data_IF_524543742216
#
_entry.id   IF_524543742216
#
_cell.length_a   1.000
_cell.length_b   1.000
_cell.length_c   1.000
_cell.angle_alpha   90.00
_cell.angle_beta   90.00
_cell.angle_gamma   90.00
#
_symmetry.space_group_name_H-M   'P 1'
#
loop_
_entity.id
_entity.type
_entity.pdbx_description
1 polymer ?
#
# COMPACT_ATOMS: atom_id res chain seq x y z
N UNK A 1 -1.93 6.68 -11.02
CA UNK A 1 -1.80 5.68 -10.94
C UNK A 1 -3.84 5.53 -11.04
N UNK A 2 -4.21 4.31 -11.98
CA UNK A 2 -5.82 4.46 -11.88
C UNK A 2 -5.93 2.74 -11.94
N UNK A 3 -7.31 2.33 -12.07
CA UNK A 3 -7.83 0.94 -11.86
C UNK A 3 -9.29 1.02 -12.61
N UNK A 4 -9.37 1.71 -13.14
CA UNK A 4 -10.68 2.18 -14.07
C UNK A 4 -11.22 1.13 -15.27
N UNK A 5 -11.99 0.43 -15.65
CA UNK A 5 -12.31 -0.25 -16.32
C UNK A 5 -11.99 -0.21 -17.71
N UNK A 6 -11.63 -1.22 -18.71
CA UNK A 6 -10.68 -0.86 -19.82
C UNK A 6 -11.70 0.32 -20.79
N UNK A 7 -12.76 0.39 -21.15
CA UNK A 7 -13.79 1.08 -21.44
C UNK A 7 -13.35 2.63 -21.51
N UNK A 8 -13.37 2.81 -19.91
CA UNK A 8 -12.92 4.20 -19.77
C UNK A 8 -11.68 4.46 -19.69
N UNK A 9 -10.86 3.69 -19.59
CA UNK A 9 -9.56 4.02 -20.09
C UNK A 9 -9.10 4.12 -21.19
N UNK A 10 -10.04 3.48 -22.04
CA UNK A 10 -10.17 3.92 -23.76
C UNK A 10 -10.60 5.36 -24.13
N UNK A 11 -11.62 5.66 -23.12
CA UNK A 11 -12.19 7.60 -23.32
C UNK A 11 -11.30 8.43 -22.85
N UNK A 12 -10.44 8.01 -21.73
CA UNK A 12 -9.12 8.71 -21.47
C UNK A 12 -7.72 8.86 -22.38
N UNK A 13 -8.05 7.57 -22.97
CA UNK A 13 -6.48 7.52 -23.78
C UNK A 13 -7.00 8.06 -24.87
N UNK A 14 -8.22 8.26 -25.47
CA UNK A 14 -8.50 9.05 -26.94
C UNK A 14 -8.69 10.73 -26.71
N UNK A 15 -9.05 11.19 -25.93
CA UNK A 15 -8.68 12.54 -25.41
C UNK A 15 -7.31 12.93 -25.39
N UNK A 16 -7.03 13.78 -27.04
CA UNK A 16 -5.71 14.48 -26.75
C UNK A 16 -5.09 15.35 -25.30
N UNK A 17 -6.07 16.15 -25.51
CA UNK A 17 -5.57 16.59 -23.72
C UNK A 17 -4.90 16.04 -22.91
N UNK A 18 -5.67 15.45 -22.31
CA UNK A 18 -4.92 14.37 -21.44
C UNK A 18 -3.57 13.51 -21.60
N UNK A 19 -3.68 13.44 -22.85
CA UNK A 19 -2.75 12.80 -23.64
C UNK A 19 -1.59 13.40 -23.79
N UNK A 20 -1.77 14.53 -24.25
CA UNK A 20 -0.83 15.87 -24.01
C UNK A 20 -0.03 16.86 -22.65
N UNK A 21 -1.17 16.97 -21.85
CA UNK A 21 -0.68 16.96 -20.60
C UNK A 21 -0.18 16.49 -19.66
N UNK A 22 -0.48 14.55 -19.75
CA UNK A 22 0.48 13.78 -19.38
C UNK A 22 1.96 13.62 -19.71
N UNK A 23 1.75 13.96 -21.67
CA UNK A 23 3.17 14.19 -22.11
C UNK A 23 4.36 15.47 -21.80
N UNK A 24 3.88 16.53 -21.61
CA UNK A 24 4.57 18.06 -20.57
C UNK A 24 4.87 17.40 -19.35
N UNK A 25 4.42 16.56 -18.64
CA UNK A 25 4.14 16.26 -17.19
C UNK A 25 5.56 15.02 -17.27
N UNK A 26 5.71 14.68 -18.38
CA UNK A 26 6.85 13.42 -18.38
C UNK A 26 6.11 12.49 -17.64
N UNK A 27 4.73 12.06 -17.56
CA UNK A 27 4.35 11.21 -16.59
C UNK A 27 4.39 9.78 -16.55
N UNK A 28 4.37 9.00 -16.52
CA UNK A 28 4.24 7.53 -16.00
C UNK A 28 2.90 7.14 -15.77
N UNK A 29 2.16 6.34 -16.11
CA UNK A 29 1.22 5.22 -15.84
C UNK A 29 0.97 3.94 -15.07
N UNK A 30 0.53 4.49 -13.83
CA UNK A 30 0.44 2.64 -12.88
C UNK A 30 -0.94 2.56 -13.60
N UNK A 31 -1.30 1.54 -14.16
CA UNK A 31 -2.30 0.72 -14.45
C UNK A 31 -2.83 -0.81 -13.73
N UNK A 32 -3.85 -0.64 -13.19
CA UNK A 32 -4.28 -1.75 -12.27
C UNK A 32 -5.18 -2.21 -13.50
N UNK A 33 -4.82 -3.69 -13.23
CA UNK A 33 -4.98 -4.59 -14.01
C UNK A 33 -6.33 -5.37 -13.52
N UNK A 34 -7.55 -4.62 -13.65
CA UNK A 34 -8.74 -5.01 -13.18
C UNK A 34 -9.03 -6.49 -14.15
N UNK A 35 -9.09 -6.17 -15.21
CA UNK A 35 -9.46 -6.36 -16.75
C UNK A 35 -8.55 -6.94 -17.69
N UNK A 36 -8.50 -8.27 -18.65
CA UNK A 36 -7.70 -8.01 -19.66
C UNK A 36 -8.53 -7.91 -21.01
N UNK A 37 -9.36 -7.06 -21.06
CA UNK A 37 -9.91 -6.82 -22.40
C UNK A 37 -9.04 -5.67 -23.46
N UNK A 38 -9.96 -6.03 -24.27
CA UNK A 38 -9.59 -5.33 -26.04
C UNK A 38 -9.49 -3.88 -25.91
N UNK A 39 -10.16 -3.14 -24.98
CA UNK A 39 -10.37 -1.86 -25.02
C UNK A 39 -9.16 -1.42 -23.98
N UNK A 40 -8.44 -2.15 -22.78
CA UNK A 40 -7.49 -2.00 -22.43
C UNK A 40 -6.02 -1.90 -23.52
N UNK A 41 -6.06 -3.13 -23.52
CA UNK A 41 -4.83 -3.25 -24.74
C UNK A 41 -5.06 -1.96 -25.68
N UNK A 42 -6.07 -1.56 -26.31
CA UNK A 42 -6.17 -0.15 -26.90
C UNK A 42 -6.00 0.88 -26.82
N UNK A 43 -6.04 1.04 -24.70
CA UNK A 43 -5.91 2.24 -24.31
C UNK A 43 -4.13 2.08 -24.55
N UNK A 44 -3.41 1.09 -23.74
CA UNK A 44 -2.38 1.09 -23.32
C UNK A 44 -1.43 1.11 -24.55
N UNK A 45 -1.79 0.54 -25.84
CA UNK A 45 -1.40 1.15 -27.14
C UNK A 45 -1.28 2.72 -27.20
N UNK A 46 -2.26 3.14 -27.18
CA UNK A 46 -2.67 4.73 -27.55
C UNK A 46 -1.71 5.27 -26.29
N UNK A 47 -1.34 5.13 -25.18
CA UNK A 47 -0.55 6.07 -24.46
C UNK A 47 1.18 5.55 -24.24
N UNK A 48 1.50 4.42 -25.22
CA UNK A 48 2.93 3.79 -25.28
C UNK A 48 3.26 4.70 -26.83
N UNK A 49 2.12 4.14 -27.78
CA UNK A 49 2.29 5.27 -29.05
C UNK A 49 2.75 6.42 -29.03
N UNK A 50 2.75 7.10 -27.75
CA UNK A 50 2.04 8.66 -27.22
C UNK A 50 3.63 8.87 -26.56
N UNK A 51 4.44 7.86 -26.20
CA UNK A 51 5.50 7.76 -25.20
C UNK A 51 5.43 7.90 -23.92
N UNK A 52 4.06 7.52 -23.38
CA UNK A 52 3.82 7.15 -21.99
C UNK A 52 3.99 5.84 -21.71
N UNK A 53 5.06 5.87 -20.82
CA UNK A 53 5.12 4.60 -20.15
C UNK A 53 4.07 4.11 -18.91
N UNK A 54 3.83 2.61 -19.46
CA UNK A 54 3.04 2.19 -18.61
C UNK A 54 3.64 0.74 -17.48
N UNK A 55 3.12 1.19 -15.64
CA UNK A 55 3.64 0.13 -15.26
C UNK A 55 2.42 -0.76 -14.82
N UNK A 56 2.45 -2.26 -15.10
CA UNK A 56 1.49 -3.25 -15.20
C UNK A 56 1.43 -3.38 -12.99
N UNK A 57 0.18 -2.93 -12.74
CA UNK A 57 -0.31 -2.90 -10.96
C UNK A 57 -1.26 -4.79 -11.43
N UNK A 58 -0.98 -5.65 -11.07
CA UNK A 58 -1.43 -6.67 -11.12
C UNK A 58 -2.53 -6.72 -9.96
N UNK A 59 -3.89 -6.84 -10.51
CA UNK A 59 -4.61 -7.01 -9.40
C UNK A 59 -5.08 -8.30 -9.43
N UNK A 60 -5.67 -9.02 -8.33
CA UNK A 60 -6.76 -10.15 -8.04
C UNK A 60 -8.12 -9.80 -8.45
N UNK A 61 -9.12 -10.63 -8.71
CA UNK A 61 -10.78 -10.38 -8.44
C UNK A 61 -10.85 -9.84 -7.28
N UNK A 62 -12.05 -9.48 -6.77
CA UNK A 62 -13.13 -9.08 -6.14
C UNK A 62 -12.94 -10.24 -4.36
N UNK A 63 -12.99 -11.68 -5.53
CA UNK A 63 -13.37 -12.92 -4.67
C UNK A 63 -12.15 -13.66 -4.58
N UNK A 64 -11.01 -12.53 -4.96
CA UNK A 64 -9.68 -13.39 -4.31
C UNK A 64 -8.82 -12.57 -3.92
N UNK A 65 -9.54 -11.91 -2.77
CA UNK A 65 -9.39 -10.54 -1.29
C UNK A 65 -8.33 -9.82 -2.73
N UNK A 66 -8.87 -9.42 -3.68
CA UNK A 66 -8.15 -8.24 -4.44
C UNK A 66 -6.60 -7.75 -4.31
N UNK A 67 -5.90 -7.49 -2.94
CA UNK A 67 -4.85 -7.47 -2.41
C UNK A 67 -3.78 -8.88 -2.99
N UNK A 68 -2.31 -8.98 -3.16
CA UNK A 68 -1.30 -9.40 -2.48
C UNK A 68 -1.27 -9.91 -1.00
N UNK A 69 -1.52 -11.34 -0.73
CA UNK A 69 -0.99 -11.35 1.02
C UNK A 69 -0.59 -13.31 0.79
N UNK A 70 -0.04 -13.95 1.98
CA UNK A 70 0.80 -14.56 2.11
C UNK A 70 -0.60 -15.75 1.58
N UNK A 71 -2.18 -15.28 1.96
CA UNK A 71 -2.84 -16.55 1.79
C UNK A 71 -3.15 -17.08 0.62
N UNK A 72 -3.07 -16.09 -0.30
CA UNK A 72 -3.46 -15.91 -2.31
C UNK A 72 -2.44 -16.12 -2.99
N UNK A 73 -1.27 -16.86 -2.57
CA UNK A 73 0.22 -16.71 -3.97
C UNK A 73 -0.40 -17.03 -5.04
N UNK A 74 -0.95 -18.35 -4.68
CA UNK A 74 -1.33 -19.27 -5.51
C UNK A 74 -2.10 -18.46 -6.72
N UNK A 75 -3.15 -17.83 -6.12
CA UNK A 75 -3.99 -16.96 -7.44
C UNK A 75 -3.24 -16.01 -7.63
N UNK A 76 -2.22 -14.96 -6.83
CA UNK A 76 -1.31 -14.47 -7.45
C UNK A 76 -0.55 -14.98 -9.11
N UNK A 77 0.08 -16.12 -8.37
CA UNK A 77 0.81 -16.39 -9.26
C UNK A 77 0.07 -17.17 -11.27
N UNK A 78 -1.28 -17.68 -10.47
CA UNK A 78 -2.49 -17.82 -11.97
C UNK A 78 -2.91 -16.50 -12.59
N UNK A 79 -2.96 -15.52 -11.88
CA UNK A 79 -3.43 -14.22 -12.65
C UNK A 79 -2.15 -13.61 -13.35
N UNK A 80 -0.80 -14.23 -12.64
CA UNK A 80 0.55 -14.03 -13.65
C UNK A 80 0.65 -14.18 -14.68
N UNK A 81 0.27 -15.54 -14.76
CA UNK A 81 0.61 -16.59 -16.01
C UNK A 81 -0.45 -16.03 -16.84
N UNK A 82 -1.87 -15.24 -16.45
CA UNK A 82 -2.85 -14.64 -17.80
C UNK A 82 -2.52 -13.95 -17.95
N UNK A 83 -1.60 -13.01 -17.55
CA UNK A 83 -0.73 -11.17 -17.28
C UNK A 83 0.19 -11.13 -18.40
N UNK A 84 1.09 -12.80 -18.19
CA UNK A 84 2.14 -12.85 -19.12
C UNK A 84 1.36 -12.86 -20.56
N UNK A 85 0.86 -14.50 -20.76
CA UNK A 85 0.16 -14.87 -21.97
C UNK A 85 -0.24 -13.72 -22.43
N UNK A 86 -1.65 -12.59 -22.24
CA UNK A 86 -2.22 -11.68 -22.46
C UNK A 86 -1.02 -10.49 -23.15
N UNK A 87 0.19 -10.51 -22.17
CA UNK A 87 0.84 -9.32 -22.41
C UNK A 87 1.88 -9.70 -23.91
N UNK A 88 2.22 -10.67 -23.58
CA UNK A 88 2.69 -11.48 -24.94
C UNK A 88 2.13 -11.36 -26.31
N UNK A 89 0.75 -12.18 -25.85
CA UNK A 89 -0.39 -12.00 -27.65
C UNK A 89 -0.79 -10.39 -27.97
N UNK A 90 -0.43 -9.62 -27.08
CA UNK A 90 -0.76 -8.35 -27.41
C UNK A 90 0.25 -7.30 -27.45
N UNK A 91 1.85 -7.83 -27.53
CA UNK A 91 2.65 -7.23 -27.66
C UNK A 91 3.05 -5.78 -26.19
N UNK A 92 2.59 -6.36 -25.31
CA UNK A 92 2.53 -4.75 -24.72
C UNK A 92 4.00 -4.37 -23.78
N UNK A 93 4.80 -3.53 -23.54
CA UNK A 93 5.96 -3.67 -22.96
C UNK A 93 5.39 -3.25 -21.66
N UNK A 94 6.03 -3.11 -21.03
CA UNK A 94 5.65 -2.87 -19.19
C UNK A 94 6.92 -2.00 -18.77
N UNK A 95 7.13 -1.34 -18.06
CA UNK A 95 8.19 -0.33 -17.33
C UNK A 95 8.66 -0.97 -16.32
N UNK A 96 7.80 -1.80 -15.15
CA UNK A 96 7.51 -2.44 -14.30
C UNK A 96 6.38 -3.53 -13.97
N UNK A 97 6.57 -3.99 -13.03
CA UNK A 97 5.04 -4.90 -12.70
C UNK A 97 4.87 -4.39 -10.93
N UNK A 98 4.13 -4.03 -10.20
CA UNK A 98 3.50 -3.68 -8.64
C UNK A 98 2.65 -4.16 -8.59
N UNK A 99 2.97 -4.43 -7.18
CA UNK A 99 2.10 -5.32 -6.21
C UNK A 99 2.17 -4.39 -5.39
N UNK A 100 0.74 -4.03 -4.79
CA UNK A 100 0.26 -3.45 -3.24
C UNK A 100 0.26 -4.49 -2.84
N UNK A 101 1.00 -4.75 -1.61
CA UNK A 101 0.86 -6.05 -0.36
C UNK A 101 -0.26 -5.12 0.07
N UNK A 102 -1.01 -6.15 1.00
CA UNK A 102 -2.13 -5.69 1.90
C UNK A 102 -2.25 -6.52 2.95
N UNK A 103 -2.33 -6.13 3.79
CA UNK A 103 -3.22 -7.25 5.21
C UNK A 103 -4.28 -7.99 5.00
N UNK A 104 -4.69 -8.99 5.02
CA UNK A 104 -5.53 -9.91 4.89
C UNK A 104 -7.07 -9.27 5.11
N UNK A 105 -7.48 -8.71 3.68
CA UNK A 105 -8.64 -8.22 3.94
C UNK A 105 -10.15 -8.63 5.07
N UNK A 106 -9.98 -9.84 5.64
CA UNK A 106 -11.38 -9.96 6.83
C UNK A 106 -11.03 -8.74 7.61
N UNK A 107 -9.80 -8.34 7.78
CA UNK A 107 -9.30 -7.62 9.28
C UNK A 107 -10.37 -6.09 9.45
N UNK A 108 -10.42 -5.81 8.70
CA UNK A 108 -11.74 -4.58 8.55
C UNK A 108 -12.94 -4.75 9.01
N UNK A 109 -13.66 -6.23 9.09
CA UNK A 109 -14.42 -6.54 9.72
C UNK A 109 -14.31 -7.07 10.91
N UNK A 110 -13.22 -7.72 11.13
CA UNK A 110 -12.92 -7.93 12.64
C UNK A 110 -12.75 -6.89 13.34
N UNK A 111 -12.11 -6.09 13.19
CA UNK A 111 -12.47 -4.96 14.32
C UNK A 111 -13.62 -3.98 14.47
N UNK A 112 -14.42 -4.46 13.58
CA UNK A 112 -15.97 -4.11 14.36
C UNK A 112 -16.45 -5.11 15.19
N UNK A 113 -16.07 -6.59 15.53
CA UNK A 113 -16.44 -7.21 16.32
C UNK A 113 -15.75 -7.26 17.46
N UNK A 114 -15.24 -5.98 17.86
CA UNK A 114 -14.33 -5.97 18.84
C UNK A 114 -13.07 -6.86 19.23
N UNK A 115 -12.24 -6.44 20.09
CA UNK A 115 -11.25 -6.78 20.70
C UNK A 115 -10.56 -8.27 21.16
N UNK A 116 -11.55 -9.16 21.72
CA UNK A 116 -11.56 -10.41 21.63
C UNK A 116 -12.01 -11.39 20.54
N UNK A 117 -12.31 -10.67 19.03
CA UNK A 117 -12.26 -11.06 18.25
C UNK A 117 -10.93 -11.11 17.45
N UNK A 118 -10.22 -9.71 17.42
CA UNK A 118 -8.98 -9.66 16.30
C UNK A 118 -7.70 -10.12 17.42
N UNK A 119 -8.19 -10.73 18.73
CA UNK A 119 -6.91 -11.59 19.59
C UNK A 119 -7.24 -12.79 18.96
N UNK A 120 -8.55 -13.17 18.55
CA UNK A 120 -8.34 -15.05 18.45
C UNK A 120 -7.31 -14.80 17.26
N UNK A 121 -8.24 -14.02 16.00
CA UNK A 121 -7.36 -14.29 15.09
C UNK A 121 -5.82 -13.70 14.53
N UNK A 122 -5.13 -12.70 15.48
CA UNK A 122 -3.57 -12.84 15.84
C UNK A 122 -3.31 -14.16 16.05
N UNK A 123 -3.89 -14.85 17.75
CA UNK A 123 -3.24 -16.01 18.24
C UNK A 123 -3.27 -16.95 17.27
N UNK A 124 -4.83 -16.79 16.02
CA UNK A 124 -4.76 -18.28 15.13
C UNK A 124 -3.39 -18.22 13.77
N UNK A 125 -3.21 -16.97 13.66
CA UNK A 125 -2.08 -16.99 12.72
C UNK A 125 -1.03 -16.55 13.29
N UNK A 126 -0.50 -16.48 14.63
CA UNK A 126 0.82 -16.92 15.45
C UNK A 126 1.34 -18.47 15.05
N UNK A 127 0.19 -19.18 15.68
CA UNK A 127 0.04 -20.50 14.98
C UNK A 127 0.25 -21.24 13.65
N UNK A 128 -0.23 -20.16 12.46
CA UNK A 128 -0.46 -20.88 11.07
C UNK A 128 0.76 -20.40 10.40
N UNK A 129 2.44 -20.97 11.23
CA UNK A 129 3.55 -20.72 10.61
C UNK A 129 3.56 -21.14 9.06
N UNK A 130 3.12 -22.48 8.85
CA UNK A 130 2.74 -23.13 7.30
C UNK A 130 2.29 -22.05 5.93
N UNK A 131 1.79 -20.88 6.49
CA UNK A 131 0.71 -19.93 5.72
C UNK A 131 1.90 -19.09 5.19
N UNK A 132 2.85 -18.66 5.74
CA UNK A 132 3.32 -17.80 5.32
C UNK A 132 4.84 -18.11 4.48
N UNK A 133 5.16 -19.71 5.27
CA UNK A 133 5.97 -19.94 4.17
C UNK A 133 5.57 -20.66 2.88
N UNK A 134 4.60 -21.32 2.45
CA UNK A 134 4.19 -20.75 1.40
C UNK A 134 3.70 -20.03 0.57
N UNK A 135 3.36 -18.39 1.33
CA UNK A 135 3.37 -17.09 0.86
C UNK A 135 4.59 -16.64 -0.07
N UNK A 136 6.03 -16.81 1.10
CA UNK A 136 6.67 -16.51 0.63
C UNK A 136 7.68 -17.37 -0.58
N UNK A 137 7.33 -18.79 -0.39
CA UNK A 137 7.55 -19.36 -2.03
C UNK A 137 6.85 -19.05 -3.14
N UNK A 138 5.83 -18.66 -3.04
CA UNK A 138 5.02 -18.30 -4.15
C UNK A 138 5.33 -16.97 -4.87
N UNK A 139 5.83 -15.57 -3.84
CA UNK A 139 6.89 -14.59 -4.14
C UNK A 139 7.57 -14.88 -4.69
N UNK A 140 8.53 -15.32 -4.05
CA UNK A 140 9.67 -15.48 -4.55
C UNK A 140 9.75 -16.43 -6.42
N UNK A 141 8.84 -17.25 -6.27
CA UNK A 141 8.20 -18.00 -7.99
C UNK A 141 8.30 -16.60 -8.52
N UNK A 142 7.09 -15.74 -7.74
CA UNK A 142 6.57 -14.46 -8.86
C UNK A 142 7.46 -13.99 -9.28
N UNK A 143 9.00 -13.53 -8.20
CA UNK A 143 9.91 -13.02 -8.08
C UNK A 143 10.97 -13.43 -9.56
N UNK A 144 10.89 -14.52 -9.76
CA UNK A 144 11.82 -15.25 -9.98
C UNK A 144 11.68 -15.27 -11.60
N UNK A 145 10.18 -14.89 -12.25
CA UNK A 145 9.42 -15.55 -13.28
C UNK A 145 9.55 -13.82 -13.86
N UNK A 146 9.25 -12.48 -13.01
CA UNK A 146 9.51 -11.30 -13.41
C UNK A 146 10.62 -11.26 -14.25
N UNK A 147 11.61 -11.54 -13.43
CA UNK A 147 13.16 -11.66 -13.48
C UNK A 147 14.18 -12.30 -14.77
N UNK A 148 13.08 -13.72 -15.40
CA UNK A 148 13.54 -13.92 -15.72
C UNK A 148 12.86 -13.25 -17.53
N UNK A 149 12.04 -12.36 -17.25
CA UNK A 149 11.28 -11.25 -18.27
C UNK A 149 11.30 -10.26 -18.21
N UNK A 150 12.78 -9.65 -17.42
CA UNK A 150 13.17 -8.57 -17.45
C UNK A 150 11.48 -7.31 -16.72
N UNK A 151 11.09 -7.69 -16.03
CA UNK A 151 10.37 -6.97 -15.44
C UNK A 151 10.76 -6.90 -14.26
N UNK A 152 10.83 -5.33 -13.69
CA UNK A 152 11.32 -4.59 -12.50
C UNK A 152 10.44 -4.80 -11.96
N UNK A 153 10.26 -5.19 -10.91
CA UNK A 153 9.10 -5.35 -9.72
C UNK A 153 9.52 -4.16 -8.37
N UNK A 154 8.15 -4.06 -8.50
CA UNK A 154 7.83 -2.75 -7.50
C UNK A 154 6.98 -3.05 -6.28
N UNK A 155 6.87 -2.65 -5.35
CA UNK A 155 6.62 -2.99 -4.13
C UNK A 155 5.63 -1.91 -3.55
N UNK A 156 4.46 -1.84 -3.73
CA UNK A 156 3.87 -0.52 -2.16
C UNK A 156 4.14 -0.97 -1.45
N UNK A 157 4.46 -0.32 -0.32
CA UNK A 157 4.30 -0.52 1.45
C UNK A 157 4.25 0.75 1.87
N UNK A 158 3.50 0.24 3.32
CA UNK A 158 2.84 1.25 3.84
C UNK A 158 3.90 2.14 5.15
N UNK A 159 3.87 3.03 5.76
CA UNK A 159 4.08 3.18 7.09
C UNK A 159 4.81 1.86 8.21
N UNK A 160 3.71 1.70 8.21
CA UNK A 160 3.45 0.11 9.35
C UNK A 160 4.60 -0.77 9.16
N UNK A 161 4.88 -0.73 8.07
CA UNK A 161 5.87 -2.28 7.33
C UNK A 161 7.11 -1.58 7.51
N UNK A 162 7.50 -0.25 7.43
CA UNK A 162 8.45 0.44 7.44
C UNK A 162 9.23 -0.15 9.10
N UNK A 163 8.17 0.70 9.86
CA UNK A 163 8.28 -0.26 11.51
C UNK A 163 8.15 -1.51 11.91
N UNK A 164 7.55 -2.12 11.09
CA UNK A 164 7.78 -3.71 10.95
C UNK A 164 9.35 -4.41 11.06
N UNK A 165 9.88 -3.76 10.08
CA UNK A 165 10.89 -4.07 9.66
C UNK A 165 12.18 -3.74 10.80
N UNK A 166 12.04 -2.26 10.96
CA UNK A 166 13.25 -1.79 11.95
C UNK A 166 13.34 -2.89 13.14
N UNK A 167 12.16 -3.26 13.23
CA UNK A 167 11.68 -3.88 15.38
C UNK A 167 12.75 -5.37 14.95
N UNK A 168 12.81 -5.33 13.43
CA UNK A 168 12.96 -7.02 13.10
C UNK A 168 11.74 -8.16 13.32
N UNK A 169 10.67 -7.96 13.19
CA UNK A 169 9.83 -9.03 13.81
C UNK A 169 8.65 -9.31 12.03
N UNK A 170 9.73 -10.82 12.47
CA UNK A 170 8.98 -11.62 11.46
C UNK A 170 7.32 -12.03 11.69
N UNK A 171 7.33 -12.02 13.09
CA UNK A 171 5.56 -12.10 13.30
C UNK A 171 5.09 -10.62 13.44
N UNK A 172 5.06 -10.03 13.06
CA UNK A 172 3.86 -8.68 11.86
C UNK A 172 4.07 -9.58 10.59
N UNK A 173 4.60 -10.13 9.85
CA UNK A 173 3.99 -10.46 8.67
C UNK A 173 3.08 -12.06 9.28
N UNK A 174 3.79 -12.99 10.06
CA UNK A 174 2.33 -13.61 10.31
C UNK A 174 1.33 -13.21 11.01
N UNK A 175 1.34 -12.20 11.47
CA UNK A 175 0.11 -11.66 11.77
C UNK A 175 -0.89 -10.50 11.19
N UNK A 176 -0.08 -10.06 10.10
CA UNK A 176 -1.01 -9.97 9.12
C UNK A 176 -0.81 -10.23 7.74
N UNK A 177 -0.52 -11.22 7.80
CA UNK A 177 0.07 -11.98 6.08
C UNK A 177 0.34 -11.49 5.37
N UNK A 178 1.00 -10.13 5.67
CA UNK A 178 2.05 -9.93 4.90
C UNK A 178 3.65 -10.33 4.69
N UNK A 179 4.07 -9.88 3.33
CA UNK A 179 5.66 -10.64 3.28
C UNK A 179 6.69 -9.82 2.76
N UNK A 180 7.69 -10.16 3.40
CA UNK A 180 8.64 -9.55 2.57
C UNK A 180 9.17 -10.04 0.73
N UNK A 181 8.55 -9.21 -0.28
CA UNK A 181 8.82 -9.37 -1.25
C UNK A 181 10.64 -8.79 -1.44
N UNK A 182 11.21 -10.29 -1.66
CA UNK A 182 12.57 -9.22 -2.48
C UNK A 182 11.56 -8.57 -3.95
N UNK A 183 11.64 -7.10 -3.62
CA UNK A 183 11.61 -6.29 -4.86
C UNK A 183 12.46 -5.87 -5.43
N UNK A 184 12.75 -5.04 -6.56
CA UNK A 184 13.75 -4.29 -7.11
C UNK A 184 13.61 -2.28 -6.83
N UNK A 185 12.28 -2.15 -6.78
CA UNK A 185 12.04 -0.87 -5.72
C UNK A 185 11.07 -0.75 -4.91
N UNK A 186 10.83 -0.37 -3.82
CA UNK A 186 9.88 0.12 -2.88
C UNK A 186 9.05 1.38 -3.50
N UNK A 187 7.69 1.67 -3.23
CA UNK A 187 6.73 2.85 -3.27
C UNK A 187 6.25 3.09 -2.10
N UNK A 188 6.63 4.10 -0.97
CA UNK A 188 6.20 4.46 0.14
C UNK A 188 4.75 4.93 0.17
N UNK A 189 3.81 4.09 0.60
CA UNK A 189 2.45 4.75 0.00
C UNK A 189 1.84 5.58 1.56
N UNK A 190 2.35 6.90 0.89
CA UNK A 190 1.48 7.98 1.98
C UNK A 190 0.07 8.47 1.58
N UNK A 191 -1.52 7.50 2.11
CA UNK A 191 -2.65 8.45 1.56
C UNK A 191 -2.87 9.34 3.05
N UNK A 192 -3.71 10.33 2.55
CA UNK A 192 -4.29 11.44 3.08
C UNK A 192 -5.72 11.03 3.67
N UNK A 193 -5.30 10.41 4.86
CA UNK A 193 -6.15 9.86 5.98
C UNK A 193 -6.07 10.65 7.23
N UNK A 194 -5.59 11.52 7.74
CA UNK A 194 -5.86 12.56 8.96
C UNK A 194 -6.69 13.60 8.59
N UNK A 195 -6.48 14.87 9.70
CA UNK A 195 -7.66 16.00 9.54
C UNK A 195 -7.20 16.45 7.89
N UNK A 196 -8.32 17.59 7.80
CA UNK A 196 -8.76 18.47 6.62
C UNK A 196 -7.00 19.20 6.86
N UNK A 197 -6.52 19.49 7.99
CA UNK A 197 -4.90 20.28 7.89
C UNK A 197 -3.99 19.11 7.23
N UNK A 198 -3.07 18.97 6.55
CA UNK A 198 -2.31 17.56 5.70
C UNK A 198 -0.78 17.67 6.66
N UNK A 199 -0.91 18.73 7.45
CA UNK A 199 0.44 18.68 8.39
C UNK A 199 0.76 17.45 9.33
N UNK A 200 0.15 16.58 9.53
CA UNK A 200 0.01 15.16 10.18
C UNK A 200 0.48 13.83 8.98
N UNK A 201 0.10 14.29 7.53
CA UNK A 201 0.30 14.01 6.37
C UNK A 201 1.95 14.07 5.78
N UNK A 202 1.66 15.40 6.16
CA UNK A 202 3.35 16.06 5.66
C UNK A 202 4.49 15.70 6.83
N UNK A 203 4.16 15.56 8.19
CA UNK A 203 4.86 15.10 9.20
C UNK A 203 5.48 13.93 8.61
N UNK A 204 4.34 13.06 8.27
CA UNK A 204 4.48 11.30 7.33
C UNK A 204 5.82 11.11 6.97
N UNK A 205 5.27 12.35 5.22
CA UNK A 205 6.19 12.73 4.66
C UNK A 205 7.84 12.74 4.97
N UNK A 206 7.94 13.63 5.83
CA UNK A 206 9.36 14.07 6.78
C UNK A 206 9.35 12.63 6.94
N UNK A 207 9.11 12.41 7.93
CA UNK A 207 9.94 10.83 8.79
C UNK A 207 9.86 9.66 8.33
N UNK A 208 8.93 8.92 7.15
CA UNK A 208 9.31 8.00 6.52
C UNK A 208 10.18 7.83 4.88
N UNK A 209 9.62 9.35 4.58
CA UNK A 209 10.26 9.12 3.11
C UNK A 209 11.60 8.51 3.16
N UNK A 210 12.90 8.45 3.89
CA UNK A 210 14.11 8.30 3.64
C UNK A 210 14.33 6.72 3.18
N UNK A 211 15.38 6.52 2.30
CA UNK A 211 14.95 4.94 1.66
C UNK A 211 14.13 4.67 0.76
N UNK A 212 13.61 5.80 -0.01
CA UNK A 212 12.39 5.13 -0.94
C UNK A 212 12.40 6.83 -2.14
N UNK A 213 12.76 6.27 -3.13
CA UNK A 213 12.94 7.36 -4.21
C UNK A 213 11.29 8.16 -5.31
N UNK A 214 10.45 7.27 -4.58
CA UNK A 214 8.76 7.16 -5.27
C UNK A 214 7.94 7.02 -3.79
N UNK A 215 6.94 8.02 -3.84
CA UNK A 215 6.01 8.37 -2.99
C UNK A 215 4.74 8.16 -3.57
N UNK A 216 3.90 7.40 -3.00
CA UNK A 216 2.17 7.61 -3.35
C UNK A 216 1.35 8.41 -2.66
N UNK A 217 1.23 9.33 -3.25
CA UNK A 217 0.34 10.18 -2.38
C UNK A 217 -0.82 11.00 -2.15
N UNK A 218 -2.12 10.32 -1.68
CA UNK A 218 -2.91 10.67 -1.45
C UNK A 218 -3.92 10.24 -2.41
N UNK A 219 -5.15 10.36 -2.50
CA UNK A 219 -5.97 9.73 -3.59
C UNK A 219 -6.74 10.86 -4.04
N UNK A 220 -6.90 10.99 -5.62
CA UNK A 220 -7.80 12.01 -5.89
C UNK A 220 -9.32 11.76 -6.65
N UNK A 221 -9.58 10.55 -6.51
CA UNK A 221 -11.01 9.53 -6.88
C UNK A 221 -11.62 10.19 -5.52
N UNK A 222 -13.07 10.45 -6.05
CA UNK A 222 -14.33 10.48 -4.96
C UNK A 222 -14.40 8.91 -3.94
N UNK A 223 -14.07 7.96 -4.23
CA UNK A 223 -14.05 6.68 -4.19
C UNK A 223 -12.95 6.26 -3.15
N UNK A 224 -12.71 5.55 -2.56
CA UNK A 224 -11.40 4.47 -1.99
C UNK A 224 -10.77 3.94 -3.02
N UNK A 225 -9.58 3.35 -3.25
CA UNK A 225 -9.03 2.36 -3.97
C UNK A 225 -10.03 0.80 -4.11
N UNK A 226 -10.87 0.59 -4.98
CA UNK A 226 -10.89 -0.78 -4.86
C UNK A 226 -12.06 -1.21 -3.95
N UNK A 227 -12.99 -0.39 -3.48
CA UNK A 227 -14.18 0.12 -2.79
C UNK A 227 -15.53 0.86 -3.48
N UNK A 228 -16.00 0.37 -3.04
CA UNK A 228 -17.90 1.48 -3.48
C UNK A 228 -17.78 2.54 -2.29
N UNK A 229 -16.89 2.50 -1.54
CA UNK A 229 -17.09 3.49 -0.01
C UNK A 229 -16.18 4.97 -0.86
N UNK A 230 -17.35 5.69 -0.39
CA UNK A 230 -16.99 7.54 -0.56
C UNK A 230 -15.15 7.52 0.07
N UNK A 231 -14.66 8.32 -0.42
CA UNK A 231 -13.45 8.99 -0.38
C UNK A 231 -13.55 10.33 0.17
N UNK A 232 -13.55 9.88 1.78
CA UNK A 232 -14.18 11.41 2.78
C UNK A 232 -12.93 12.81 2.21
N UNK A 233 -11.55 12.31 2.04
CA UNK A 233 -10.83 12.66 1.99
C UNK A 233 -10.13 12.46 0.35
N UNK A 234 -10.88 13.43 -0.97
CA UNK A 234 -10.17 13.99 -1.92
C UNK A 234 -9.27 14.58 -2.45
N UNK A 235 -8.32 13.83 -2.86
CA UNK A 235 -7.24 15.06 -2.89
C UNK A 235 -7.69 16.27 -3.77
N UNK A 236 -6.99 17.36 -3.35
CA UNK A 236 -7.13 18.87 -3.78
C UNK A 236 -6.18 19.64 -4.29
N UNK A 237 -6.05 20.88 -4.78
CA UNK A 237 -4.84 21.23 -5.11
C UNK A 237 -3.77 21.90 -3.85
N UNK A 238 -4.50 22.47 -3.23
CA UNK A 238 -3.78 23.04 -1.87
C UNK A 238 -2.62 21.83 -1.27
N UNK A 239 -3.49 20.95 -1.04
CA UNK A 239 -3.09 19.73 -0.35
C UNK A 239 -1.92 18.62 -1.38
N UNK A 240 -1.89 19.05 -2.52
CA UNK A 240 -1.39 18.53 -3.62
C UNK A 240 0.18 19.28 -4.41
N UNK A 241 -0.02 20.67 -3.99
CA UNK A 241 0.76 21.86 -4.00
C UNK A 241 2.20 21.40 -2.58
N UNK A 242 1.56 21.05 -1.32
CA UNK A 242 2.05 21.28 -0.02
C UNK A 242 2.93 20.08 -0.27
N UNK A 243 2.27 18.11 -0.87
CA UNK A 243 2.88 17.28 -1.02
C UNK A 243 3.97 17.27 -2.02
N UNK A 244 3.92 17.98 -3.11
CA UNK A 244 5.10 18.59 -4.12
C UNK A 244 6.26 18.94 -3.42
N UNK A 245 5.77 20.24 -2.83
CA UNK A 245 7.00 20.92 -2.55
C UNK A 245 8.00 20.21 -1.49
N UNK A 246 7.10 19.44 -0.28
CA UNK A 246 7.72 18.69 0.46
C UNK A 246 8.88 17.84 0.03
N UNK A 247 7.94 16.82 -1.09
CA UNK A 247 8.56 15.71 -1.66
C UNK A 247 9.72 15.99 -2.48
N UNK A 248 9.76 18.01 -3.79
CA UNK A 248 10.97 18.23 -4.03
C UNK A 248 12.28 18.57 -3.26
N UNK A 249 12.01 18.85 -1.74
CA UNK A 249 13.09 18.68 -0.62
C UNK A 249 13.44 17.68 -0.98
N UNK A 250 13.07 16.66 -1.00
CA UNK A 250 14.03 15.12 -0.37
C UNK A 250 13.85 14.27 -2.18
N UNK A 251 14.20 15.30 -3.64
CA UNK A 251 14.10 14.52 -4.37
C UNK A 251 13.64 13.50 -4.63
N UNK A 252 12.41 13.57 -4.60
CA UNK A 252 11.61 12.43 -4.75
C UNK A 252 10.18 12.29 -5.90
N UNK A 253 10.22 11.21 -6.73
CA UNK A 253 9.67 11.04 -7.74
C UNK A 253 8.13 11.25 -7.37
N UNK A 254 6.82 11.05 -7.09
CA UNK A 254 5.23 11.15 -6.92
C UNK A 254 4.70 10.30 -7.83
N UNK A 255 3.69 9.76 -7.17
CA UNK A 255 2.79 8.97 -7.75
C UNK A 255 1.23 9.72 -6.91
N UNK A 256 0.43 9.96 -7.82
CA UNK A 256 -0.67 10.47 -7.57
C UNK A 256 -1.61 9.18 -7.52
N UNK A 257 -2.43 8.28 -6.49
CA UNK A 257 -3.34 7.67 -7.35
C UNK A 257 -4.96 7.91 -7.65
N UNK A 258 -5.23 7.60 -8.56
CA UNK A 258 -6.88 8.33 -9.48
C UNK A 258 -6.35 8.97 -10.55
N UNK A 259 -6.30 8.72 -11.59
CA UNK A 259 -5.96 9.21 -12.91
C UNK A 259 -7.06 9.96 -13.48
N UNK A 260 -8.47 9.52 -12.68
CA UNK A 260 -9.73 9.70 -13.55
C UNK A 260 -10.13 11.30 -12.54
N UNK A 261 -9.89 10.55 -11.34
CA UNK A 261 -9.93 11.94 -10.17
C UNK A 261 -9.16 13.37 -10.27
N UNK A 262 -8.45 12.53 -10.42
CA UNK A 262 -7.04 13.65 -10.99
C UNK A 262 -7.26 14.64 -12.39
N UNK A 263 -7.63 13.95 -13.60
CA UNK A 263 -7.96 14.87 -14.74
C UNK A 263 -9.75 15.54 -13.79
N UNK A 264 -10.77 15.31 -13.25
CA UNK A 264 -11.78 15.55 -12.95
C UNK A 264 -11.67 17.26 -12.00
N UNK A 265 -10.84 17.00 -11.56
CA UNK A 265 -10.84 17.79 -10.48
C UNK A 265 -9.86 19.08 -10.50
N UNK A 266 -9.24 18.96 -12.05
CA UNK A 266 -8.10 19.99 -12.63
C UNK A 266 -7.00 19.53 -12.10
N UNK A 267 -6.31 18.78 -10.95
CA UNK A 267 -5.18 18.41 -10.84
C UNK A 267 -4.14 18.53 -11.60
N UNK A 268 -4.50 16.92 -13.18
CA UNK A 268 -3.64 16.97 -13.92
C UNK A 268 -2.99 18.10 -14.90
N UNK A 269 -4.13 19.50 -15.15
CA UNK A 269 -4.17 20.55 -15.55
C UNK A 269 -3.29 21.92 -14.94
N UNK A 270 -3.56 21.30 -13.45
CA UNK A 270 -2.62 22.61 -12.97
C UNK A 270 -1.07 21.98 -12.83
N UNK A 271 -0.75 20.65 -12.63
CA UNK A 271 0.51 19.72 -12.80
C UNK A 271 1.69 20.17 -14.11
N UNK A 272 0.85 20.48 -14.78
CA UNK A 272 0.89 20.78 -16.66
C UNK A 272 1.54 22.05 -16.68
N UNK A 273 1.03 22.62 -15.84
CA UNK A 273 1.50 24.05 -15.68
C UNK A 273 2.67 24.43 -14.65
N UNK A 274 3.28 25.32 -14.52
CA UNK A 274 4.18 25.85 -14.11
C UNK A 274 4.19 25.54 -12.65
N UNK A 275 4.69 25.22 -11.76
CA UNK A 275 4.88 24.28 -10.33
C UNK A 275 5.88 25.31 -9.54
N UNK A 276 5.03 26.21 -8.65
CA UNK A 276 5.58 27.16 -7.68
C UNK A 276 5.85 26.22 -6.32
N UNK A 277 6.74 26.57 -5.77
CA UNK A 277 6.57 25.60 -4.11
C UNK A 277 5.91 26.54 -3.33
N UNK A 278 5.28 26.10 -2.37
CA UNK A 278 4.36 26.66 -1.46
C UNK A 278 4.94 26.90 0.13
N UNK A 279 4.19 27.87 0.86
CA UNK A 279 4.91 27.54 2.26
C UNK A 279 4.10 26.51 3.06
N UNK A 280 5.15 26.00 3.45
CA UNK A 280 4.52 24.68 4.30
C UNK A 280 4.05 24.76 5.62
N UNK A 281 3.66 24.75 6.28
CA UNK A 281 2.90 24.72 7.83
C UNK A 281 3.90 24.49 8.85
N UNK A 282 3.76 25.27 9.71
CA UNK A 282 4.72 24.41 11.10
C UNK A 282 4.65 23.01 11.13
N UNK A 283 5.50 22.12 11.53
CA UNK A 283 4.98 20.54 11.41
C UNK A 283 5.32 20.26 13.13
N UNK A 284 6.07 21.29 13.33
CA UNK A 284 6.64 21.03 15.17
C UNK A 284 5.55 19.50 15.91
N UNK A 285 4.09 20.36 16.13
CA UNK A 285 3.18 19.34 17.12
C UNK A 285 2.89 17.64 15.60
N UNK A 286 2.96 18.49 14.55
CA UNK A 286 2.68 17.23 13.51
C UNK A 286 3.67 16.18 13.55
N UNK A 287 4.65 16.09 13.90
CA UNK A 287 5.82 16.10 14.20
C UNK A 287 6.79 14.70 15.37
N UNK A 288 6.09 15.61 16.40
CA UNK A 288 5.99 14.76 17.93
C UNK A 288 4.82 14.18 17.74
N UNK A 289 3.49 13.78 17.15
CA UNK A 289 2.35 13.04 17.34
C UNK A 289 2.97 11.86 16.46
N UNK A 290 3.53 12.00 15.17
CA UNK A 290 4.00 11.01 14.38
C UNK A 290 4.74 10.30 15.31
N UNK A 291 6.20 10.86 15.58
CA UNK A 291 7.38 10.38 16.59
C UNK A 291 6.45 9.14 17.69
N UNK A 292 5.52 9.75 18.14
CA UNK A 292 5.12 9.30 19.67
C UNK A 292 3.36 7.78 18.62
N UNK A 293 3.45 8.51 17.56
CA UNK A 293 2.49 6.92 16.92
C UNK A 293 3.71 5.82 16.52
N UNK A 294 5.08 6.55 15.99
CA UNK A 294 5.75 5.87 15.54
C UNK A 294 6.14 4.60 16.53
N UNK A 295 6.87 5.56 17.84
CA UNK A 295 6.99 4.56 19.06
C UNK A 295 6.57 3.73 19.18
N UNK A 296 5.10 4.04 19.41
CA UNK A 296 3.98 3.02 20.69
C UNK A 296 3.57 2.06 19.15
N UNK A 297 3.98 2.26 18.05
CA UNK A 297 3.80 0.73 16.96
C UNK A 297 4.96 0.10 17.06
N UNK A 298 6.29 0.80 17.38
CA UNK A 298 7.81 -0.23 17.45
C UNK A 298 7.23 -1.21 18.83
N UNK A 299 6.80 -0.71 19.90
CA UNK A 299 6.59 -0.99 21.43
C UNK A 299 5.40 -2.13 20.84
N UNK A 300 4.48 -1.78 19.93
CA UNK A 300 3.37 -3.17 20.10
C UNK A 300 3.78 -4.07 19.29
N UNK A 301 4.89 -3.84 18.32
CA UNK A 301 5.40 -4.67 17.57
C UNK A 301 6.55 -5.56 17.91
N UNK A 302 7.58 -5.23 18.80
CA UNK A 302 8.50 -5.58 20.10
C UNK A 302 8.02 -6.59 20.41
N UNK A 303 6.40 -6.00 21.42
CA UNK A 303 5.36 -7.14 22.12
C UNK A 303 5.33 -8.05 21.88
N UNK A 304 4.68 -8.09 19.99
CA UNK A 304 4.32 -8.92 19.39
C UNK A 304 4.92 -10.28 19.06
N UNK A 305 6.60 -9.44 18.65
CA UNK A 305 7.47 -10.18 18.00
C UNK A 305 7.67 -11.52 19.31
N UNK A 306 7.61 -11.30 20.94
CA UNK A 306 7.73 -12.17 21.98
C UNK A 306 6.53 -12.91 22.36
N UNK A 307 6.16 -13.87 22.04
CA UNK A 307 5.03 -13.97 22.15
C UNK A 307 4.82 -15.14 23.28
N UNK A 308 6.28 -15.41 23.57
CA UNK A 308 6.39 -16.46 24.87
C UNK A 308 6.75 -15.42 26.34
N UNK A 309 6.84 -14.70 25.98
CA UNK A 309 7.59 -13.29 26.86
C UNK A 309 6.15 -12.89 27.28
N UNK A 310 5.12 -12.64 26.49
CA UNK A 310 4.07 -12.26 27.02
C UNK A 310 3.02 -13.10 27.44
N UNK A 311 2.86 -14.42 27.37
CA UNK A 311 2.12 -15.56 27.55
C UNK A 311 3.51 -16.05 28.67
N UNK A 312 4.23 -15.34 29.42
CA UNK A 312 4.82 -15.84 30.51
C UNK A 312 4.11 -15.38 31.68
N UNK A 313 4.53 -13.28 30.84
CA UNK A 313 4.15 -12.08 32.18
C UNK A 313 2.56 -12.55 32.54
N UNK A 314 1.58 -12.72 31.65
CA UNK A 314 0.23 -13.55 31.33
C UNK A 314 0.05 -14.29 32.67
N UNK A 315 1.11 -15.28 32.96
CA UNK A 315 1.10 -16.69 33.48
C UNK A 315 1.58 -15.99 34.87
N UNK A 316 2.33 -15.43 34.99
CA UNK A 316 3.42 -14.93 36.17
C UNK A 316 2.21 -13.85 36.59
N UNK A 317 1.71 -12.98 36.14
CA UNK A 317 0.46 -12.45 37.02
C UNK A 317 -0.88 -13.05 37.14
N UNK A 318 -0.97 -13.83 36.53
CA UNK A 318 -2.43 -14.57 37.15
C UNK A 318 -2.05 -15.55 38.16
N UNK A 319 -0.61 -16.15 38.47
CA UNK A 319 -0.10 -16.94 39.34
C UNK A 319 -0.27 -15.92 40.45
N UNK A 320 1.10 -14.96 40.42
CA UNK A 320 0.44 -13.74 41.51
C UNK A 320 -0.48 -13.20 42.28
N UNK A 321 -1.57 -12.80 41.58
CA UNK A 321 -3.07 -12.22 41.54
C UNK A 321 -3.55 -13.75 42.50
N UNK A 322 -3.80 -14.98 41.88
CA UNK A 322 -4.01 -16.05 42.48
C UNK A 322 -3.39 -16.59 43.84
N UNK A 323 -2.46 -16.29 43.98
CA UNK A 323 -1.88 -16.33 45.57
C UNK A 323 -2.17 -15.05 46.07
N UNK A 324 -2.28 -13.72 45.58
CA UNK A 324 -2.85 -12.98 46.25
C UNK A 324 -4.15 -13.14 47.03
N UNK A 325 -5.01 -13.61 45.99
CA UNK A 325 -6.48 -13.90 46.54
C UNK A 325 -6.47 -15.14 47.37
N UNK A 326 -5.68 -16.32 47.28
CA UNK A 326 -6.17 -17.37 47.91
C UNK A 326 -5.29 -17.04 50.19
N UNK A 327 -4.05 -16.10 49.94
CA UNK A 327 -3.78 -15.58 51.16
C UNK A 327 -4.93 -14.77 52.08
N UNK A 328 -5.50 -13.66 51.00
CA UNK A 328 -6.81 -13.02 51.50
C UNK A 328 -7.59 -13.66 52.02
N UNK A 329 -7.96 -14.97 50.96
CA UNK A 329 -8.93 -16.07 51.73
C UNK A 329 -8.72 -16.94 52.32
N UNK A 330 -7.56 -17.38 53.10
CA UNK A 330 -6.77 -17.72 53.93
C UNK A 330 -6.96 -19.41 53.56
N UNK A 331 -7.12 -19.47 52.19
CA UNK A 331 -7.33 -21.08 51.71
C UNK A 331 -5.61 -21.70 51.53
N UNK A 332 -4.45 -21.03 52.01
CA UNK A 332 -3.40 -21.32 51.49
C UNK A 332 -2.33 -21.16 52.90
N UNK A 333 -2.08 -21.68 53.57
CA UNK A 333 -1.32 -21.04 54.88
C UNK A 333 0.44 -21.52 54.62
#
# INVERSE_FOLDING_TARGET
MTEIQGFKLLELAKDSTNIHKLKELGADIYIGLTDFSDERVEALKIFQDNGIDCHAWLLLSKGEHYWPNAHNGTAVLKRYEKFRAWTLSNQLPWKSLTLSLAPYSTDARIIDNGPLSVSKVILKRLISGSVQEHGDLNYARLRALSKAENLKLVSVISPYQVDSREVNVETWKQITGTFNILNDQEVLSIFNSYEPNSSLTLAQLKEYQSGFSTLLLGSANATKPLSNEENKRVLNWDETCKYITMARQYDKSIIIYGLEGAIKNGILEQLSNHLTDVELPNLQEAENQIAMERENTQILFTILASPGWVAFAFLFLGITIGIAILRTLKLVM
#
